data_IF_898303844716
#
_entry.id   IF_898303844716
#
_cell.length_a   1.000
_cell.length_b   1.000
_cell.length_c   1.000
_cell.angle_alpha   90.00
_cell.angle_beta   90.00
_cell.angle_gamma   90.00
#
_symmetry.space_group_name_H-M   'P 1'
#
loop_
_entity.id
_entity.type
_entity.pdbx_description
1 polymer ?
#
# COMPACT_ATOMS: atom_id res chain seq x y z
N UNK A 1 -28.15 -6.92 -7.15
CA UNK A 1 -27.57 -5.49 -7.52
C UNK A 1 -27.76 -5.59 -9.10
N UNK A 2 -28.04 -3.74 -9.57
CA UNK A 2 -28.34 -3.88 -10.70
C UNK A 2 -26.67 -3.35 -11.34
N UNK A 3 -26.26 -2.71 -11.11
CA UNK A 3 -24.96 -2.68 -11.45
C UNK A 3 -23.43 -2.61 -9.97
N UNK A 4 -22.42 -2.10 -10.15
CA UNK A 4 -21.30 -1.94 -9.09
C UNK A 4 -21.62 -0.27 -9.15
N UNK A 5 -20.63 0.12 -7.33
CA UNK A 5 -20.59 1.05 -7.01
C UNK A 5 -19.54 1.84 -8.38
N UNK A 6 -19.77 3.05 -8.51
CA UNK A 6 -19.39 4.05 -9.26
C UNK A 6 -18.36 5.05 -9.50
N UNK A 7 -17.95 5.68 -9.88
CA UNK A 7 -16.99 6.88 -9.62
C UNK A 7 -15.90 6.30 -8.10
N UNK A 8 -15.57 5.51 -8.58
CA UNK A 8 -14.00 5.00 -7.78
C UNK A 8 -13.14 5.86 -7.56
N UNK A 9 -12.97 6.61 -7.03
CA UNK A 9 -11.63 7.50 -6.79
C UNK A 9 -10.90 7.43 -5.65
N UNK A 10 -9.66 8.16 -5.78
CA UNK A 10 -8.53 8.27 -4.26
C UNK A 10 -8.76 10.01 -3.88
N UNK A 11 -8.58 9.63 -2.73
CA UNK A 11 -9.46 10.99 -1.65
C UNK A 11 -7.61 11.53 -1.48
N UNK A 12 -6.76 10.23 -0.76
CA UNK A 12 -5.85 10.61 -0.18
C UNK A 12 -4.34 9.42 -0.57
N UNK A 13 -3.54 9.09 -0.14
CA UNK A 13 -2.20 8.01 -0.67
C UNK A 13 -1.26 8.76 -0.09
N UNK A 14 -1.02 7.75 0.94
CA UNK A 14 0.05 7.74 1.48
C UNK A 14 0.98 6.28 1.89
N UNK A 15 2.14 6.47 2.92
CA UNK A 15 2.98 4.78 2.61
C UNK A 15 2.60 3.66 3.15
N UNK A 16 1.57 3.98 4.02
CA UNK A 16 0.53 2.54 4.66
C UNK A 16 -0.59 2.99 4.72
N UNK A 17 -1.24 3.59 4.15
CA UNK A 17 -2.53 4.05 3.61
C UNK A 17 -3.06 4.56 3.05
N UNK A 18 -4.38 3.94 2.16
CA UNK A 18 -5.05 5.05 0.89
C UNK A 18 -6.46 5.11 1.15
N UNK A 19 -7.11 6.23 1.16
CA UNK A 19 -8.22 6.99 1.50
C UNK A 19 -9.01 6.49 -0.11
N UNK A 20 -9.71 5.63 -0.08
CA UNK A 20 -10.80 6.26 -1.68
C UNK A 20 -12.73 6.52 -1.59
N UNK A 21 -13.26 7.00 -1.66
CA UNK A 21 -14.17 7.38 -2.08
C UNK A 21 -15.14 6.89 -3.45
N UNK A 22 -16.54 6.85 -3.47
CA UNK A 22 -17.38 6.37 -4.66
C UNK A 22 -18.35 7.20 -4.58
N UNK A 23 -19.56 7.25 -5.65
CA UNK A 23 -20.95 7.88 -5.69
C UNK A 23 -21.43 7.06 -4.95
N UNK A 24 -22.44 7.93 -3.90
CA UNK A 24 -23.61 7.43 -3.62
C UNK A 24 -24.31 6.49 -4.33
N UNK A 25 -24.93 5.43 -3.58
CA UNK A 25 -25.86 4.45 -4.21
C UNK A 25 -26.62 3.72 -2.98
N UNK A 26 -28.14 3.69 -3.89
CA UNK A 26 -29.33 3.29 -2.96
C UNK A 26 -30.18 2.16 -3.50
N UNK A 27 -31.13 1.92 -3.01
CA UNK A 27 -32.24 0.67 -3.02
C UNK A 27 -32.14 0.25 -4.59
N UNK A 28 -32.24 1.63 -5.28
CA UNK A 28 -32.65 1.85 -6.96
C UNK A 28 -31.54 0.90 -7.59
N UNK A 29 -30.11 0.53 -6.31
CA UNK A 29 -28.89 -0.33 -7.16
C UNK A 29 -28.98 -1.16 -6.58
N UNK A 30 -29.05 -1.41 -5.64
CA UNK A 30 -28.63 -2.56 -4.29
C UNK A 30 -29.87 -3.93 -4.76
N UNK A 31 -31.32 -3.09 -4.16
CA UNK A 31 -32.39 -3.80 -5.06
C UNK A 31 -32.65 -5.04 -3.93
N UNK A 32 -32.53 -4.50 -2.45
CA UNK A 32 -32.14 -5.30 -1.19
C UNK A 32 -31.56 -4.36 -0.22
N UNK A 33 -32.34 -4.59 1.14
CA UNK A 33 -31.91 -4.13 2.00
C UNK A 33 -31.04 -4.99 3.16
N UNK A 34 -30.72 -5.81 2.52
CA UNK A 34 -29.63 -6.50 3.29
C UNK A 34 -28.62 -6.44 2.12
N UNK A 35 -27.34 -6.20 1.89
CA UNK A 35 -26.31 -5.82 1.06
C UNK A 35 -25.37 -5.62 2.18
N UNK A 36 -24.24 -6.01 0.97
CA UNK A 36 -22.36 -5.87 2.04
C UNK A 36 -21.65 -4.99 0.74
N UNK A 37 -21.08 -4.08 1.05
CA UNK A 37 -19.79 -3.14 0.16
C UNK A 37 -18.64 -4.15 0.85
N UNK A 38 -17.68 -4.52 0.18
CA UNK A 38 -16.37 -4.52 0.09
C UNK A 38 -15.50 -3.47 -0.70
N UNK A 39 -14.29 -3.87 0.34
CA UNK A 39 -13.42 -2.79 -0.83
C UNK A 39 -12.50 -4.69 -0.86
N UNK A 40 -12.07 -4.42 -2.05
CA UNK A 40 -11.16 -5.76 -2.45
C UNK A 40 -10.05 -5.03 -3.38
N UNK A 41 -8.74 -5.24 -2.45
CA UNK A 41 -7.24 -4.64 -2.99
C UNK A 41 -6.67 -6.04 -3.22
N UNK A 42 -5.70 -5.88 -4.16
CA UNK A 42 -4.73 -6.74 -4.63
C UNK A 42 -3.10 -5.81 -4.47
N UNK A 43 -2.22 -6.75 -3.79
CA UNK A 43 -0.90 -5.98 -3.96
C UNK A 43 0.03 -6.91 -4.26
N UNK A 44 1.01 -6.85 -5.07
CA UNK A 44 2.68 -7.28 -5.47
C UNK A 44 3.67 -7.33 -4.00
N UNK A 45 3.85 -7.93 -2.88
CA UNK A 45 4.77 -7.80 -2.47
C UNK A 45 5.65 -8.77 -2.27
N UNK A 46 7.18 -8.61 -2.43
CA UNK A 46 8.01 -9.72 -2.45
C UNK A 46 8.26 -11.01 -3.06
N UNK A 47 7.35 -10.52 -4.70
CA UNK A 47 7.02 -11.84 -5.63
C UNK A 47 5.17 -12.54 -5.42
N UNK A 48 5.19 -12.10 -4.20
CA UNK A 48 3.58 -12.88 -4.18
C UNK A 48 2.53 -11.69 -4.61
N UNK A 49 1.64 -12.08 -5.19
CA UNK A 49 0.30 -11.83 -5.00
C UNK A 49 -0.57 -12.18 -3.67
N UNK A 50 -0.83 -10.76 -3.23
CA UNK A 50 -1.90 -10.64 -1.79
C UNK A 50 -3.23 -10.26 -2.10
N UNK A 51 -4.32 -10.61 -1.83
CA UNK A 51 -5.89 -10.41 -1.98
C UNK A 51 -6.18 -9.92 -1.05
N UNK A 52 -6.91 -8.98 -0.67
CA UNK A 52 -7.49 -8.63 0.59
C UNK A 52 -9.18 -8.12 0.03
N UNK A 53 -9.53 -8.64 1.43
CA UNK A 53 -10.78 -7.60 1.15
C UNK A 53 -11.33 -6.85 2.61
N UNK A 54 -11.77 -5.86 2.66
CA UNK A 54 -12.71 -5.00 4.08
C UNK A 54 -13.94 -4.90 4.24
N UNK A 55 -14.46 -4.66 4.80
CA UNK A 55 -16.11 -4.37 4.90
C UNK A 55 -15.83 -2.98 5.20
N UNK A 56 -17.17 -1.84 4.04
CA UNK A 56 -17.27 -0.68 4.34
C UNK A 56 -18.42 -0.50 4.89
N UNK A 57 -18.30 -0.06 6.13
CA UNK A 57 -19.24 0.72 7.22
C UNK A 57 -20.15 1.68 6.70
N UNK A 58 -18.87 3.05 5.89
CA UNK A 58 -19.76 4.09 5.96
C UNK A 58 -20.19 4.08 4.33
N UNK A 59 -21.58 3.46 3.99
CA UNK A 59 -22.33 3.54 2.64
C UNK A 59 -23.21 4.74 2.19
N UNK A 60 -23.92 5.07 3.45
CA UNK A 60 -24.73 5.98 3.41
C UNK A 60 -24.46 7.50 3.55
N UNK A 61 -23.33 7.55 3.55
CA UNK A 61 -22.61 9.25 3.42
C UNK A 61 -23.51 9.76 2.00
N UNK A 62 -23.15 11.16 2.10
CA UNK A 62 -23.50 12.00 1.25
C UNK A 62 -22.18 11.76 0.46
N UNK A 63 -20.27 11.42 0.74
CA UNK A 63 -19.53 11.04 -0.03
C UNK A 63 -18.78 9.76 0.61
N UNK A 64 -19.34 8.73 0.40
CA UNK A 64 -19.02 7.29 1.31
C UNK A 64 -17.58 7.10 0.83
N UNK A 65 -16.39 6.71 2.22
CA UNK A 65 -15.04 6.69 2.16
C UNK A 65 -14.80 5.30 2.95
N UNK A 66 -13.39 4.70 2.51
CA UNK A 66 -12.82 3.77 3.34
C UNK A 66 -11.44 3.80 3.04
N UNK A 67 -10.79 4.14 4.34
CA UNK A 67 -9.20 4.06 3.91
C UNK A 67 -8.83 2.81 4.53
N UNK A 68 -7.96 2.08 3.65
CA UNK A 68 -7.40 0.94 3.60
C UNK A 68 -6.09 1.28 4.42
N UNK A 69 -5.84 0.49 5.60
CA UNK A 69 -4.54 0.50 6.54
C UNK A 69 -3.23 -0.37 6.11
N UNK A 70 -2.48 -0.62 7.26
CA UNK A 70 -1.45 -1.37 7.37
C UNK A 70 -0.72 -1.92 5.74
N UNK A 71 -1.12 -0.97 4.64
CA UNK A 71 -0.37 -1.48 3.40
C UNK A 71 1.28 -1.02 3.40
N UNK A 72 1.46 -1.99 2.34
CA UNK A 72 3.48 -1.87 2.24
C UNK A 72 3.66 -0.62 1.64
N UNK A 73 4.56 0.29 1.95
CA UNK A 73 5.07 1.38 1.11
C UNK A 73 5.43 1.22 -0.01
N UNK A 74 5.56 1.88 -1.20
CA UNK A 74 5.97 1.90 -2.68
C UNK A 74 5.38 0.70 -3.10
N UNK A 75 4.32 0.16 -3.02
CA UNK A 75 3.55 -1.03 -3.79
C UNK A 75 2.69 -0.18 -4.46
N UNK A 76 2.28 -1.31 -5.71
CA UNK A 76 1.45 -1.18 -6.60
C UNK A 76 0.63 -1.46 -5.76
N UNK A 77 -0.63 -0.99 -5.77
CA UNK A 77 -2.11 -1.19 -5.24
C UNK A 77 -3.36 -1.02 -6.84
N UNK A 78 -4.03 -2.29 -6.60
CA UNK A 78 -5.20 -2.95 -7.51
C UNK A 78 -6.41 -3.02 -6.84
N UNK A 79 -7.58 -1.56 -6.68
CA UNK A 79 -8.43 -1.49 -5.97
C UNK A 79 -9.41 -1.46 -6.87
N UNK A 80 -10.85 -2.13 -6.22
CA UNK A 80 -12.11 -2.37 -6.65
C UNK A 80 -13.44 -2.55 -5.44
N UNK A 81 -14.53 -2.01 -5.83
CA UNK A 81 -15.68 -2.14 -4.74
C UNK A 81 -16.42 -3.35 -5.61
N UNK A 82 -16.49 -4.29 -4.54
CA UNK A 82 -17.81 -5.47 -4.86
C UNK A 82 -18.94 -5.07 -4.24
N UNK A 83 -20.12 -5.10 -4.70
CA UNK A 83 -20.79 -5.16 -4.23
C UNK A 83 -21.67 -6.49 -3.97
N UNK A 84 -22.15 -6.99 -3.15
CA UNK A 84 -23.04 -8.33 -3.10
C UNK A 84 -24.63 -7.79 -2.21
N UNK A 85 -25.88 -8.80 -2.76
CA UNK A 85 -26.83 -8.86 -2.43
C UNK A 85 -26.97 -10.47 -2.08
N UNK A 86 -28.05 -10.77 -1.68
CA UNK A 86 -28.51 -12.19 -1.45
C UNK A 86 -28.56 -12.78 -3.80
N UNK A 87 -29.16 -12.14 -4.22
CA UNK A 87 -29.59 -11.95 -5.95
C UNK A 87 -27.75 -12.39 -6.41
N UNK A 88 -27.15 -11.67 -6.03
CA UNK A 88 -25.57 -11.69 -6.37
C UNK A 88 -24.76 -10.79 -6.53
N UNK A 89 -23.47 -10.62 -7.18
CA UNK A 89 -22.56 -9.47 -6.60
C UNK A 89 -22.07 -8.77 -8.20
N UNK A 90 -22.10 -7.56 -8.43
CA UNK A 90 -21.17 -6.51 -8.73
C UNK A 90 -20.56 -5.63 -8.43
N UNK A 91 -19.14 -5.54 -9.11
CA UNK A 91 -18.21 -4.45 -9.19
C UNK A 91 -17.87 -3.74 -9.94
N UNK A 92 -17.37 -2.69 -8.90
CA UNK A 92 -16.82 -1.19 -10.13
C UNK A 92 -15.82 -1.54 -10.77
N UNK A 93 -15.30 -0.40 -11.44
CA UNK A 93 -14.23 -0.32 -12.33
C UNK A 93 -12.99 -0.50 -11.59
N UNK A 94 -11.78 -1.32 -11.74
CA UNK A 94 -10.88 -1.41 -10.77
C UNK A 94 -9.97 -0.29 -11.01
N UNK A 95 -9.45 0.21 -10.28
CA UNK A 95 -8.00 1.60 -10.07
C UNK A 95 -6.95 1.11 -9.44
N UNK A 96 -6.11 1.32 -9.96
CA UNK A 96 -4.61 1.05 -10.10
C UNK A 96 -3.71 2.23 -9.30
N UNK A 97 -3.33 2.21 -8.50
CA UNK A 97 -2.52 3.21 -7.28
C UNK A 97 -1.08 2.90 -7.10
N UNK A 98 -0.63 3.69 -6.31
CA UNK A 98 1.14 3.30 -5.56
C UNK A 98 0.92 3.98 -4.43
N UNK A 99 1.29 3.24 -2.91
CA UNK A 99 1.32 4.22 -1.95
C UNK A 99 2.55 4.29 -1.96
N UNK A 100 3.00 5.85 -1.42
CA UNK A 100 3.88 6.56 -1.06
C UNK A 100 5.30 6.04 -0.75
N UNK A 101 6.32 6.50 -0.96
CA UNK A 101 7.42 5.85 -0.49
C UNK A 101 7.37 6.59 1.28
N UNK A 102 8.54 5.58 1.78
CA UNK A 102 8.52 5.80 3.45
C UNK A 102 10.34 5.61 3.45
N UNK A 103 10.27 5.24 4.67
CA UNK A 103 12.00 6.07 5.71
C UNK A 103 12.50 4.37 5.28
N UNK A 104 13.67 4.35 4.63
CA UNK A 104 14.53 2.46 4.07
C UNK A 104 14.93 2.05 5.43
N UNK A 105 14.78 0.50 5.62
CA UNK A 105 15.48 -0.08 6.41
C UNK A 105 16.79 -0.10 6.70
N UNK A 106 17.20 -0.54 7.75
CA UNK A 106 18.43 -0.52 7.54
C UNK A 106 19.55 -0.95 6.80
N UNK A 107 20.67 -0.84 6.70
CA UNK A 107 21.69 -1.85 6.01
C UNK A 107 21.95 -3.00 6.48
N UNK A 108 21.90 -4.14 6.02
CA UNK A 108 21.92 -5.42 6.91
C UNK A 108 23.73 -5.43 7.55
N UNK A 109 23.66 -5.12 9.07
CA UNK A 109 24.97 -5.45 9.56
C UNK A 109 25.70 -6.41 8.96
N UNK A 110 25.24 -7.90 8.83
CA UNK A 110 25.92 -8.65 8.56
C UNK A 110 26.44 -8.57 7.23
N UNK A 111 25.97 -7.77 6.22
CA UNK A 111 26.68 -7.25 4.66
C UNK A 111 27.47 -6.28 4.75
N UNK A 112 27.80 -5.71 5.99
CA UNK A 112 29.20 -5.06 6.27
C UNK A 112 30.45 -5.37 6.10
N UNK A 113 31.39 -4.89 5.20
CA UNK A 113 32.90 -5.79 5.09
C UNK A 113 33.58 -4.27 4.77
N UNK A 114 35.03 -4.65 5.29
CA UNK A 114 36.05 -3.73 5.67
C UNK A 114 37.16 -4.02 4.78
N UNK A 115 37.87 -3.62 3.86
CA UNK A 115 39.30 -3.90 3.90
C UNK A 115 40.09 -2.17 4.13
N UNK A 116 40.58 -2.54 5.06
CA UNK A 116 42.34 -1.35 5.37
C UNK A 116 43.30 -1.83 4.74
N UNK A 117 43.53 -0.65 4.20
CA UNK A 117 44.61 -0.21 3.59
C UNK A 117 45.88 1.11 3.91
N UNK A 118 46.69 0.88 3.89
CA UNK A 118 47.97 2.19 4.43
C UNK A 118 47.04 3.63 4.40
N UNK A 119 46.15 4.25 3.22
CA UNK A 119 45.69 5.37 3.26
C UNK A 119 43.99 5.25 2.48
N UNK A 120 43.54 4.10 2.94
CA UNK A 120 42.15 3.95 2.59
C UNK A 120 41.14 2.75 3.26
N UNK A 121 40.24 3.00 3.23
CA UNK A 121 39.34 2.30 3.76
C UNK A 121 38.18 1.97 2.89
N UNK A 122 38.29 0.48 2.04
CA UNK A 122 37.00 0.23 1.36
C UNK A 122 36.20 -0.51 2.29
N UNK A 123 34.86 0.20 2.17
CA UNK A 123 33.54 -0.66 2.88
C UNK A 123 32.66 -0.58 1.70
N UNK A 124 31.99 -2.01 1.71
CA UNK A 124 30.79 -2.22 0.89
C UNK A 124 29.54 -3.02 2.13
N UNK A 125 28.45 -2.83 1.78
CA UNK A 125 27.58 -3.07 1.74
C UNK A 125 26.35 -3.86 1.35
N UNK A 126 24.84 -4.80 1.74
CA UNK A 126 23.94 -4.45 0.97
C UNK A 126 22.76 -3.98 1.29
N UNK A 127 22.41 -3.23 -0.07
CA UNK A 127 20.82 -2.58 0.43
C UNK A 127 20.01 -3.13 1.57
N UNK A 128 19.61 -2.12 1.88
CA UNK A 128 18.29 -2.87 3.06
C UNK A 128 17.42 -3.88 2.63
N UNK A 129 17.00 -4.77 3.25
CA UNK A 129 16.08 -5.61 2.81
C UNK A 129 14.83 -5.15 2.34
N UNK A 130 14.43 -3.77 3.53
CA UNK A 130 13.10 -3.53 3.16
C UNK A 130 13.49 -1.72 2.69
N UNK A 131 13.37 -1.03 1.82
CA UNK A 131 13.93 -0.13 0.69
C UNK A 131 12.67 1.22 0.56
N UNK A 132 11.38 0.54 1.08
CA UNK A 132 10.31 1.25 1.09
C UNK A 132 10.46 1.97 -0.03
N UNK A 133 10.92 2.10 -1.13
CA UNK A 133 10.99 3.43 -2.23
C UNK A 133 12.17 3.32 -2.67
N UNK A 134 12.79 4.17 -3.49
CA UNK A 134 14.45 4.06 -4.28
C UNK A 134 15.33 4.54 -3.31
N UNK A 135 16.33 3.94 -3.18
CA UNK A 135 17.46 4.36 -2.63
C UNK A 135 17.87 5.22 -3.26
N UNK A 136 17.90 6.25 -3.10
CA UNK A 136 18.91 7.58 -3.34
C UNK A 136 20.37 8.12 -3.42
N UNK A 137 20.68 7.50 -1.94
CA UNK A 137 22.26 7.81 -1.51
C UNK A 137 22.07 6.88 -0.05
N UNK A 138 23.66 6.79 0.15
CA UNK A 138 23.65 6.46 1.87
C UNK A 138 25.03 7.19 2.25
N UNK A 139 24.37 8.11 3.48
CA UNK A 139 25.29 8.70 4.33
C UNK A 139 26.10 7.91 5.15
N UNK A 140 27.59 7.55 4.95
CA UNK A 140 28.68 6.91 6.14
C UNK A 140 29.08 8.10 6.81
N UNK A 141 29.29 7.97 8.12
CA UNK A 141 30.21 8.66 9.75
C UNK A 141 30.97 7.47 9.74
N UNK A 142 32.14 8.14 9.33
CA UNK A 142 33.13 7.71 10.41
C UNK A 142 34.16 8.13 11.61
N UNK A 143 34.86 7.86 12.47
CA UNK A 143 35.16 8.32 13.10
C UNK A 143 36.63 7.39 14.03
N UNK A 144 37.64 8.72 14.07
CA UNK A 144 38.87 7.74 14.54
C UNK A 144 38.95 7.39 15.94
N UNK A 145 38.81 6.16 16.77
CA UNK A 145 39.18 5.77 18.02
C UNK A 145 40.48 5.60 18.31
N UNK A 146 41.47 6.42 18.41
CA UNK A 146 42.70 6.60 18.97
C UNK A 146 43.16 5.38 19.87
N UNK A 147 44.04 5.06 19.78
CA UNK A 147 44.63 4.30 20.74
C UNK A 147 45.61 4.57 22.12
N UNK A 148 44.87 4.20 23.39
CA UNK A 148 45.66 4.47 24.59
C UNK A 148 46.78 4.02 24.34
#
# INVERSE_FOLDING_TARGET
PIHGPRRLEVVDVQSKQVTIRWEPFGYNVTRCHSYNLTVQYRSRVAGKDETREEVCYDTLGRDPQHTIHNLTPYTNLSVKLVLKNPEGVKESREMELQTDEDVPGTVPLESIQGSAYEEKIIVKWREPAQTYGIITQYEVIHTFLGGI
#
